data_IF_158302013312
#
_entry.id   IF_158302013312
#
_cell.length_a   1.000
_cell.length_b   1.000
_cell.length_c   1.000
_cell.angle_alpha   90.00
_cell.angle_beta   90.00
_cell.angle_gamma   90.00
#
_symmetry.space_group_name_H-M   'P 1'
#
loop_
_entity.id
_entity.type
_entity.pdbx_description
1 polymer ?
#
# COMPACT_ATOMS: atom_id res chain seq x y z
N UNK A 1 5.53 -15.18 -17.62
CA UNK A 1 5.54 -14.45 -16.18
C UNK A 1 6.60 -14.84 -15.41
N UNK A 2 7.36 -13.65 -15.43
CA UNK A 2 8.93 -13.45 -14.71
C UNK A 2 9.39 -14.46 -13.45
N UNK A 3 9.84 -15.50 -12.95
CA UNK A 3 10.14 -15.82 -11.32
C UNK A 3 10.27 -14.46 -10.58
N UNK A 4 10.94 -13.54 -11.01
CA UNK A 4 11.46 -12.07 -10.16
C UNK A 4 10.44 -11.04 -9.33
N UNK A 5 8.94 -11.80 -9.38
CA UNK A 5 7.86 -11.14 -8.99
C UNK A 5 7.17 -11.87 -7.90
N UNK A 6 7.25 -13.49 -7.98
CA UNK A 6 7.03 -13.83 -6.68
C UNK A 6 7.14 -13.94 -5.15
N UNK A 7 8.35 -12.83 -5.22
CA UNK A 7 8.42 -13.05 -3.52
C UNK A 7 9.00 -11.89 -3.13
N UNK A 8 8.38 -10.43 -3.57
CA UNK A 8 8.38 -9.31 -2.80
C UNK A 8 7.22 -8.87 -1.52
N UNK A 9 6.91 -9.72 -1.09
CA UNK A 9 5.84 -9.51 -0.01
C UNK A 9 6.86 -9.33 1.27
N UNK A 10 6.85 -7.84 1.88
CA UNK A 10 7.56 -7.04 2.73
C UNK A 10 6.27 -7.92 4.21
N UNK A 11 6.51 -8.79 4.79
CA UNK A 11 5.51 -9.10 5.93
C UNK A 11 6.66 -9.33 7.13
N UNK A 12 5.61 -9.24 8.37
CA UNK A 12 5.90 -9.32 9.80
C UNK A 12 4.79 -9.99 10.30
N UNK A 13 4.25 -10.87 11.16
CA UNK A 13 3.40 -11.19 11.61
C UNK A 13 2.22 -11.22 10.76
N UNK A 14 0.94 -10.75 11.17
CA UNK A 14 -0.43 -9.68 10.78
C UNK A 14 -0.40 -8.30 9.85
N UNK A 15 1.17 -8.22 9.47
CA UNK A 15 1.13 -6.84 9.41
C UNK A 15 2.01 -7.03 7.79
N UNK A 16 1.09 -6.32 6.79
CA UNK A 16 2.02 -6.49 5.42
C UNK A 16 2.56 -5.28 5.11
N UNK A 17 3.49 -4.84 5.19
CA UNK A 17 3.90 -3.61 4.52
C UNK A 17 4.30 -2.93 3.35
N UNK A 18 3.73 -1.98 2.78
CA UNK A 18 3.82 -2.06 0.83
C UNK A 18 4.67 -0.56 0.94
N UNK A 19 5.59 -0.93 0.56
CA UNK A 19 6.72 0.73 0.19
C UNK A 19 6.05 1.77 -1.02
N UNK A 20 6.39 2.95 -0.32
CA UNK A 20 5.79 3.83 -1.48
C UNK A 20 6.55 4.56 -1.84
N UNK A 21 6.23 4.99 -3.13
CA UNK A 21 7.32 6.47 -3.56
C UNK A 21 5.88 7.35 -4.12
N UNK A 22 6.22 8.73 -3.16
CA UNK A 22 4.93 9.69 -3.86
C UNK A 22 5.26 9.77 -5.28
N UNK A 23 4.35 10.34 -6.16
CA UNK A 23 4.31 10.53 -7.31
C UNK A 23 4.46 9.63 -8.08
N UNK A 24 4.44 8.57 -7.87
CA UNK A 24 4.41 7.08 -8.67
C UNK A 24 3.39 6.32 -8.36
N UNK A 25 2.65 6.45 -10.11
CA UNK A 25 1.50 5.71 -10.05
C UNK A 25 1.55 3.75 -10.13
N UNK A 26 2.82 3.58 -10.51
CA UNK A 26 3.01 2.17 -9.95
C UNK A 26 2.72 1.52 -9.28
N UNK A 27 3.30 2.48 -7.39
CA UNK A 27 2.94 2.03 -6.08
C UNK A 27 1.62 2.44 -5.63
N UNK A 28 0.68 3.24 -6.08
CA UNK A 28 -0.89 3.08 -6.42
C UNK A 28 -1.18 2.07 -6.59
N UNK A 29 -0.75 1.14 -7.79
CA UNK A 29 -1.42 0.07 -8.16
C UNK A 29 -0.91 -1.25 -7.41
N UNK A 30 0.34 -1.13 -6.50
CA UNK A 30 0.52 -2.28 -5.72
C UNK A 30 0.17 -1.95 -4.18
N UNK A 31 -0.61 -0.46 -4.35
CA UNK A 31 -1.52 -0.63 -3.19
C UNK A 31 -2.16 -1.44 -2.94
N UNK A 32 -3.12 -1.48 -4.10
CA UNK A 32 -4.51 -1.97 -4.52
C UNK A 32 -4.29 -3.53 -4.70
N UNK A 33 -3.37 -4.16 -5.09
CA UNK A 33 -3.08 -5.80 -5.11
C UNK A 33 -2.95 -6.09 -4.06
N UNK A 34 -2.07 -5.23 -2.54
CA UNK A 34 -1.43 -5.44 -1.32
C UNK A 34 -2.70 -5.48 -0.64
N UNK A 35 -3.61 -4.55 -0.88
CA UNK A 35 -4.76 -4.56 -0.10
C UNK A 35 -6.11 -5.45 -0.83
N UNK A 36 -6.33 -6.00 -1.90
CA UNK A 36 -7.39 -7.32 -2.40
C UNK A 36 -6.92 -8.48 -1.88
N UNK A 37 -5.32 -8.26 -2.24
CA UNK A 37 -4.66 -9.89 -1.39
C UNK A 37 -5.09 -9.87 -0.38
N UNK A 38 -4.61 -8.67 0.62
CA UNK A 38 -3.98 -9.10 2.38
C UNK A 38 -5.39 -8.77 3.21
N UNK A 39 -6.10 -8.28 2.19
CA UNK A 39 -8.01 -7.94 2.80
C UNK A 39 -7.87 -7.30 4.80
N UNK A 40 -6.59 -6.46 4.62
CA UNK A 40 -6.83 -6.04 6.14
C UNK A 40 -8.21 -5.50 6.95
N UNK A 41 -8.40 -5.43 7.92
CA UNK A 41 -9.41 -5.03 9.13
C UNK A 41 -8.82 -3.39 8.88
N UNK A 42 -7.32 -3.60 9.65
CA UNK A 42 -7.02 -1.78 10.07
C UNK A 42 -6.45 -1.32 8.41
N UNK A 43 -5.72 0.14 8.33
CA UNK A 43 -4.92 0.20 7.43
C UNK A 43 -4.03 1.54 7.97
N UNK A 44 -2.44 1.69 8.62
CA UNK A 44 -1.87 2.27 8.69
C UNK A 44 -1.39 3.09 7.31
N UNK A 45 -1.04 4.43 7.30
CA UNK A 45 -0.27 4.84 6.58
C UNK A 45 0.43 6.11 7.44
N UNK A 46 1.97 6.35 6.87
CA UNK A 46 2.45 7.68 7.74
C UNK A 46 2.47 8.67 6.38
N UNK A 47 2.60 10.00 6.61
CA UNK A 47 2.76 11.05 6.00
C UNK A 47 3.25 11.81 6.68
N UNK A 48 3.91 12.88 5.86
CA UNK A 48 4.38 14.36 6.35
C UNK A 48 2.59 14.86 6.88
N UNK A 49 2.61 16.17 7.35
CA UNK A 49 1.61 16.84 7.56
C UNK A 49 1.17 17.68 6.65
N UNK A 50 1.66 18.21 5.60
CA UNK A 50 1.37 18.75 4.53
C UNK A 50 0.53 18.10 3.37
N UNK A 51 0.73 16.79 3.73
CA UNK A 51 -0.15 16.13 2.64
C UNK A 51 -0.78 14.99 3.22
N UNK A 52 -1.36 15.10 4.85
CA UNK A 52 -2.27 14.72 5.28
C UNK A 52 -3.79 14.26 5.02
N UNK A 53 -4.37 15.74 5.01
CA UNK A 53 -5.94 15.51 3.93
C UNK A 53 -6.28 14.87 2.86
N UNK A 54 -4.53 14.88 2.12
CA UNK A 54 -5.01 14.20 0.60
C UNK A 54 -4.49 13.11 0.87
N UNK A 55 -3.78 12.58 1.71
CA UNK A 55 -3.53 10.94 1.66
C UNK A 55 -4.88 10.16 2.64
N UNK A 56 -5.16 10.99 3.68
CA UNK A 56 -6.46 10.30 4.11
C UNK A 56 -7.20 10.30 3.17
N UNK A 57 -7.79 10.99 2.36
CA UNK A 57 -9.12 10.78 1.36
C UNK A 57 -8.80 10.08 0.42
N UNK A 58 -7.01 9.65 0.09
CA UNK A 58 -6.91 8.27 -0.84
C UNK A 58 -6.85 7.31 -0.28
N UNK A 59 -6.89 7.16 0.87
CA UNK A 59 -7.06 5.71 2.30
C UNK A 59 -8.84 5.58 2.33
N UNK A 60 -9.45 6.67 2.18
CA UNK A 60 -11.08 6.70 1.78
C UNK A 60 -11.03 5.58 0.96
N UNK A 61 -10.66 6.14 -0.61
CA UNK A 61 -10.83 5.31 -1.95
C UNK A 61 -10.58 3.80 -2.01
N UNK A 62 -9.59 3.40 -1.05
CA UNK A 62 -9.36 1.96 -0.78
C UNK A 62 -10.31 0.82 -1.27
N UNK A 63 -10.44 -0.08 -2.04
CA UNK A 63 -11.70 -1.20 -2.12
C UNK A 63 -12.19 -1.77 -0.61
#
# INVERSE_FOLDING_TARGET
MNAFYENNKIEWKNIRMVPILHNRVEFALEVRRGFEEFKPDHVAVEYPDTLKEKIIDGVKRLP
#
